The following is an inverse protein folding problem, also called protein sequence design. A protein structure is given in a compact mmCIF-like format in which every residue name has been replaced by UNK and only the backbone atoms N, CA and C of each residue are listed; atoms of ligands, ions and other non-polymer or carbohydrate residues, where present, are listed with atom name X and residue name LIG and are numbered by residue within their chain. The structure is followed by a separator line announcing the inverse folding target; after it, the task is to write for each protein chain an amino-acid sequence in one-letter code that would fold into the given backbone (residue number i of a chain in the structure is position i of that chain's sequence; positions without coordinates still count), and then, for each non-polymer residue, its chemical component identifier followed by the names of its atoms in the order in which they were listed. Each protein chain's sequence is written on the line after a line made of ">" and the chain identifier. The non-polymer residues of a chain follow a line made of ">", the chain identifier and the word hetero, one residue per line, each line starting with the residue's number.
data_IF_712048393933
#
_entry.id   IF_712048393933
#
_cell.length_a   1.000
_cell.length_b   1.000
_cell.length_c   1.000
_cell.angle_alpha   90.00
_cell.angle_beta   90.00
_cell.angle_gamma   90.00
#
_symmetry.space_group_name_H-M   'P 1'
#
loop_
_entity.id
_entity.type
_entity.pdbx_description
1 polymer ?
#
# COMPACT_ATOMS: atom_id res chain seq x y z
N UNK A 1 3.04 -2.64 5.32
CA UNK A 1 1.46 -2.94 5.81
C UNK A 1 1.13 -1.69 5.63
N UNK A 2 0.69 -0.93 3.80
CA UNK A 2 0.16 0.16 4.16
C UNK A 2 -1.02 0.21 4.67
N UNK A 3 -1.19 1.71 5.33
CA UNK A 3 -2.72 1.99 6.06
C UNK A 3 -3.00 1.52 7.28
N UNK A 4 -1.75 0.90 8.05
CA UNK A 4 -1.82 0.06 9.54
C UNK A 4 -1.61 0.97 10.49
N UNK A 5 -1.11 2.25 10.42
CA UNK A 5 -1.04 3.53 10.96
C UNK A 5 -2.03 4.43 11.38
N UNK A 6 -3.49 3.90 10.16
CA UNK A 6 -4.45 4.96 10.32
C UNK A 6 -4.30 6.20 9.11
N UNK A 7 -5.24 7.00 9.38
CA UNK A 7 -5.29 8.26 8.39
C UNK A 7 -3.98 9.25 9.07
N UNK A 8 -4.20 8.99 10.77
CA UNK A 8 -3.33 9.80 11.90
C UNK A 8 -1.92 9.76 11.56
N UNK A 9 -1.30 8.52 11.30
CA UNK A 9 0.24 8.65 11.47
C UNK A 9 0.30 7.56 9.81
N UNK A 10 -0.64 8.23 9.20
CA UNK A 10 0.15 7.28 7.32
C UNK A 10 1.49 7.91 6.97
N UNK A 11 1.80 9.39 7.01
CA UNK A 11 3.00 9.80 6.83
C UNK A 11 4.40 9.34 7.34
N UNK A 12 4.03 9.17 8.57
CA UNK A 12 4.90 8.43 10.13
C UNK A 12 5.13 6.94 9.72
N UNK A 13 3.91 6.50 9.24
CA UNK A 13 4.38 5.56 8.82
C UNK A 13 4.90 4.90 7.49
N UNK A 14 4.72 5.81 6.39
CA UNK A 14 5.47 5.76 4.96
C UNK A 14 6.90 5.88 5.64
N UNK A 15 7.32 7.00 6.43
CA UNK A 15 8.57 7.37 6.18
C UNK A 15 9.66 6.33 7.17
N UNK A 16 8.52 6.20 8.25
CA UNK A 16 9.48 5.18 9.45
C UNK A 16 9.84 3.58 8.65
N UNK A 17 8.86 3.44 7.60
CA UNK A 17 8.96 1.92 7.34
C UNK A 17 10.04 1.80 6.02
N UNK A 18 10.71 3.24 5.25
CA UNK A 18 11.00 3.31 4.11
C UNK A 18 12.55 3.40 5.09
N UNK A 19 12.70 4.14 5.95
CA UNK A 19 14.11 4.37 6.99
C UNK A 19 14.45 2.41 7.56
N UNK A 20 13.77 1.95 8.32
CA UNK A 20 14.00 0.72 8.29
C UNK A 20 14.06 -0.10 7.13
N UNK A 21 13.59 -0.15 6.59
CA UNK A 21 13.54 -0.74 5.01
C UNK A 21 15.62 -1.10 4.11
N UNK A 22 15.12 0.69 4.53
CA UNK A 22 17.35 1.17 3.94
C UNK A 22 17.97 0.51 4.85
N UNK A 23 17.88 0.68 5.97
CA UNK A 23 18.63 -0.04 6.99
C UNK A 23 18.88 -1.64 7.06
N UNK A 24 17.69 -2.27 6.96
CA UNK A 24 17.62 -3.94 6.97
C UNK A 24 18.30 -4.49 5.25
N UNK A 25 18.24 -3.52 4.41
CA UNK A 25 18.56 -3.80 3.11
C UNK A 25 17.97 -5.06 2.48
N UNK A 26 16.62 -5.85 2.86
CA UNK A 26 15.93 -6.85 2.20
C UNK A 26 16.04 -7.62 0.64
N UNK A 27 15.84 -9.15 0.73
CA UNK A 27 15.71 -9.01 -0.40
C UNK A 27 14.41 -8.85 -1.64
N UNK A 28 13.07 -9.25 -0.42
CA UNK A 28 11.94 -8.10 -0.94
C UNK A 28 10.93 -8.03 0.28
N UNK A 29 10.25 -7.26 -0.21
CA UNK A 29 9.69 -6.24 0.50
C UNK A 29 8.03 -6.81 0.00
N UNK A 30 7.05 -7.33 0.39
CA UNK A 30 5.54 -7.46 -0.16
C UNK A 30 5.05 -6.62 0.59
N UNK A 31 4.48 -5.97 -0.13
CA UNK A 31 3.58 -4.62 0.42
C UNK A 31 2.07 -5.66 0.55
N UNK A 32 1.34 -5.47 1.83
CA UNK A 32 0.03 -5.86 1.67
C UNK A 32 -0.39 -4.61 2.74
N UNK A 33 -1.95 -4.35 2.03
CA UNK A 33 -2.24 -3.24 2.61
C UNK A 33 -3.22 -3.45 3.61
N UNK A 34 -3.43 -2.99 5.22
CA UNK A 34 -4.11 -3.41 6.13
C UNK A 34 -5.49 -3.43 5.54
N UNK A 35 -6.17 -4.26 6.20
CA UNK A 35 -7.46 -4.49 6.12
C UNK A 35 -8.06 -5.22 7.46
N UNK A 36 -9.03 -4.45 7.82
CA UNK A 36 -9.80 -4.39 8.94
C UNK A 36 -10.35 -6.41 9.25
N UNK A 37 -10.14 -6.87 10.30
CA UNK A 37 -10.53 -8.28 10.64
C UNK A 37 -11.61 -8.38 12.56
N UNK A 38 -12.95 -8.61 12.02
CA UNK A 38 -13.26 -8.46 12.92
C UNK A 38 -13.09 -9.18 14.53
N UNK A 39 -12.47 -9.79 14.49
CA UNK A 39 -11.85 -10.53 15.59
C UNK A 39 -10.28 -10.33 16.01
N UNK A 40 -10.43 -8.70 16.01
CA UNK A 40 -9.17 -8.01 16.34
C UNK A 40 -9.34 -6.64 17.22
N UNK A 41 -8.50 -5.81 18.16
CA UNK A 41 -8.70 -4.64 18.80
C UNK A 41 -8.90 -3.54 17.80
N UNK A 42 -7.87 -3.72 16.90
CA UNK A 42 -7.94 -3.02 16.30
C UNK A 42 -9.72 -2.78 14.90
N UNK A 43 -10.42 -3.85 14.75
CA UNK A 43 -11.45 -3.49 14.46
C UNK A 43 -12.25 -2.51 15.69
N UNK A 44 -12.54 -3.28 16.82
CA UNK A 44 -13.00 -2.62 17.37
C UNK A 44 -12.87 -1.10 17.41
N UNK A 45 -11.70 -0.75 17.51
CA UNK A 45 -11.24 0.75 16.95
C UNK A 45 -11.16 1.18 15.83
N UNK A 46 -11.90 0.45 14.84
CA UNK A 46 -12.11 1.26 13.31
C UNK A 46 -13.72 1.36 13.66
N UNK A 47 -14.75 0.26 13.97
CA UNK A 47 -16.03 0.25 14.15
C UNK A 47 -16.73 1.54 15.31
N UNK A 48 -15.62 2.10 16.57
CA UNK A 48 -16.20 2.55 17.09
C UNK A 48 -15.93 4.21 16.65
N UNK A 49 -14.93 4.33 15.43
CA UNK A 49 -14.47 5.63 14.99
C UNK A 49 -13.06 6.27 15.75
N UNK A 50 -12.41 5.20 16.31
CA UNK A 50 -11.12 5.82 16.99
C UNK A 50 -10.15 5.78 16.01
N UNK A 51 -10.35 4.73 15.29
CA UNK A 51 -9.35 4.68 13.47
C UNK A 51 -10.39 4.72 12.37
N UNK A 52 -9.48 5.75 12.24
CA UNK A 52 -9.68 5.64 10.68
C UNK A 52 -8.88 5.12 9.70
N UNK A 53 -9.76 4.16 9.12
CA UNK A 53 -9.14 3.75 7.62
C UNK A 53 -8.35 5.15 6.76
N UNK A 54 -8.00 4.42 5.51
CA UNK A 54 -7.16 5.45 4.53
C UNK A 54 -8.28 5.02 3.48
N UNK A 55 -8.50 6.06 2.58
CA UNK A 55 -9.04 5.87 1.11
C UNK A 55 -8.50 5.05 0.63
N UNK A 56 -8.51 4.58 -0.96
CA UNK A 56 -8.23 3.40 -1.79
C UNK A 56 -7.05 4.83 -2.10
N UNK A 57 -6.96 5.76 -2.41
CA UNK A 57 -5.94 6.89 -2.93
C UNK A 57 -5.01 7.60 -1.50
N UNK A 58 -5.75 7.43 -0.61
CA UNK A 58 -4.57 7.64 0.85
C UNK A 58 -4.05 6.54 1.04
N UNK A 59 -4.03 4.87 0.62
CA UNK A 59 -2.87 4.01 0.57
C UNK A 59 -1.72 4.37 -0.61
N UNK A 60 -2.51 4.82 -1.72
CA UNK A 60 -1.66 4.94 -2.71
C UNK A 60 -0.50 6.16 -2.41
N UNK A 61 -1.03 6.85 -1.69
CA UNK A 61 -0.19 8.64 -1.56
C UNK A 61 1.00 8.08 -0.35
N UNK A 62 0.20 7.35 0.42
CA UNK A 62 0.82 6.46 1.47
C UNK A 62 2.52 5.64 0.95
N UNK A 63 2.34 5.01 0.38
CA UNK A 63 2.53 3.72 -0.75
C UNK A 63 3.81 4.75 -1.57
N UNK A 64 3.48 5.52 -2.11
CA UNK A 64 3.96 7.12 -2.86
C UNK A 64 5.36 7.60 -1.82
N UNK A 65 4.73 8.01 -0.77
CA UNK A 65 5.56 8.52 -0.02
C UNK A 65 6.99 7.82 1.00
N UNK A 66 6.57 6.30 0.63
CA UNK A 66 7.24 5.52 1.22
C UNK A 66 8.40 5.24 0.29
N UNK A 67 7.80 4.91 -1.37
CA UNK A 67 8.66 4.74 -2.34
C UNK A 67 9.90 5.39 -2.55
N UNK A 68 9.29 6.94 -2.39
CA UNK A 68 9.90 8.18 -2.60
C UNK A 68 11.23 8.17 -2.25
N UNK A 69 11.31 7.35 -0.67
CA UNK A 69 12.36 7.65 0.59
C UNK A 69 13.11 6.21 0.29
N UNK A 70 12.47 4.95 -0.72
CA UNK A 70 13.12 4.12 -0.65
C UNK A 70 14.57 3.91 -1.05
N UNK A 71 15.32 2.96 -0.78
CA UNK A 71 17.06 3.36 -1.20
C UNK A 71 17.74 1.70 -1.00
N UNK A 72 16.90 0.85 -0.82
CA UNK A 72 17.02 -1.15 -0.62
C UNK A 72 17.47 -1.52 -2.09
N UNK A 73 18.26 -2.73 -2.21
CA UNK A 73 19.16 -3.39 -3.24
C UNK A 73 18.19 -4.85 -3.11
N UNK A 74 16.90 -4.58 -3.39
CA UNK A 74 15.55 -6.02 -3.38
C UNK A 74 14.46 -6.07 -4.34
N UNK A 75 13.71 -6.39 -3.55
CA UNK A 75 12.40 -6.23 -4.54
C UNK A 75 11.35 -5.72 -3.70
N UNK A 76 10.16 -4.73 -4.24
CA UNK A 76 9.12 -4.38 -3.95
C UNK A 76 8.09 -5.50 -4.56
N UNK A 77 6.71 -5.73 -3.79
CA UNK A 77 5.93 -6.86 -4.55
C UNK A 77 4.40 -6.27 -4.31
N UNK A 78 3.53 -7.00 -4.93
CA UNK A 78 2.11 -6.41 -4.63
C UNK A 78 1.63 -7.87 -5.02
N UNK A 79 2.09 -8.82 -4.64
CA UNK A 79 1.37 -9.99 -4.85
C UNK A 79 0.38 -10.91 -4.94
N UNK A 80 -0.36 -9.94 -3.57
CA UNK A 80 -1.13 -10.10 -2.72
C UNK A 80 -2.97 -9.36 -3.11
N UNK A 81 -3.88 -10.41 -3.00
CA UNK A 81 -5.27 -10.38 -3.35
C UNK A 81 -5.79 -8.58 -2.82
N UNK A 82 -5.02 -8.38 -1.59
CA UNK A 82 -5.38 -7.24 -1.06
C UNK A 82 -4.82 -5.71 -1.68
N UNK A 83 -3.93 -6.19 -2.59
CA UNK A 83 -3.33 -4.86 -3.86
C UNK A 83 -4.68 -4.54 -4.43
N UNK A 84 -5.76 -3.88 -4.35
CA UNK A 84 -6.81 -4.13 -4.61
C UNK A 84 -6.45 -2.55 -5.80
N UNK A 85 -5.94 -1.77 -6.18
CA UNK A 85 -5.30 -0.77 -7.20
C UNK A 85 -6.09 -1.30 -8.54
N UNK A 86 -6.22 -0.65 -9.60
CA UNK A 86 -7.05 -0.86 -10.56
C UNK A 86 -6.49 0.35 -11.87
N UNK A 87 -5.71 -0.64 -13.16
CA UNK A 87 -4.87 0.47 -13.73
C UNK A 87 -6.58 1.07 -14.94
N UNK A 88 -5.94 1.73 -15.85
CA UNK A 88 -7.06 2.65 -16.20
C UNK A 88 -7.98 1.39 -17.43
N UNK A 89 -7.83 -0.01 -17.88
CA UNK A 89 -7.59 -1.06 -18.39
C UNK A 89 -8.59 -1.77 -17.55
N UNK A 90 -8.67 -1.77 -16.41
CA UNK A 90 -9.41 -2.72 -14.98
C UNK A 90 -8.27 -3.62 -14.75
N UNK A 91 -7.40 -4.14 -15.54
CA UNK A 91 -6.60 -4.88 -14.37
C UNK A 91 -5.97 -4.25 -13.35
N UNK A 92 -5.21 -5.33 -12.70
CA UNK A 92 -4.15 -4.61 -11.16
C UNK A 92 -3.22 -3.84 -11.75
N UNK A 93 -3.58 -2.38 -10.70
CA UNK A 93 -2.35 -1.38 -11.27
C UNK A 93 -0.73 -1.66 -10.98
N UNK A 94 -0.67 -2.94 -10.04
CA UNK A 94 0.47 -3.50 -10.06
C UNK A 94 0.95 -4.85 -10.38
N UNK A 95 2.03 -5.29 -10.97
CA UNK A 95 2.51 -6.91 -10.80
C UNK A 95 1.94 -7.68 -9.72
N UNK A 96 0.65 -8.46 -10.40
CA UNK A 96 0.58 -9.23 -9.27
C UNK A 96 1.48 -10.98 -9.91
N UNK A 97 2.04 -10.70 -9.23
CA UNK A 97 3.49 -11.60 -9.29
C UNK A 97 4.31 -11.73 -8.50
N UNK A 98 5.23 -13.21 -7.94
CA UNK A 98 6.17 -12.95 -7.09
C UNK A 98 7.39 -11.89 -7.69
N UNK A 99 7.68 -11.86 -8.42
CA UNK A 99 8.82 -11.18 -9.19
C UNK A 99 8.93 -9.65 -8.85
N UNK A 100 8.04 -8.86 -8.39
CA UNK A 100 7.65 -7.57 -7.99
C UNK A 100 8.35 -6.36 -9.14
N UNK A 101 8.74 -5.91 -8.14
CA UNK A 101 9.76 -4.39 -8.78
C UNK A 101 10.93 -3.96 -8.38
N UNK A 102 12.46 -4.71 -9.16
CA UNK A 102 13.47 -4.56 -8.75
C UNK A 102 14.06 -3.40 -8.23
N UNK A 103 14.18 -2.58 -7.06
CA UNK A 103 15.16 -1.51 -6.81
C UNK A 103 16.65 -1.46 -7.23
N UNK A 104 17.42 -0.14 -6.72
CA UNK A 104 16.55 0.98 -7.67
C UNK A 104 16.39 0.96 -9.47
N UNK A 105 16.09 0.00 -9.99
CA UNK A 105 16.05 0.14 -10.97
C UNK A 105 14.68 0.45 -11.65
N UNK A 106 13.55 -0.28 -11.07
CA UNK A 106 12.48 -0.04 -11.16
C UNK A 106 11.51 1.03 -10.58
N UNK A 107 12.26 1.61 -9.75
CA UNK A 107 11.09 2.57 -8.80
C UNK A 107 10.64 3.59 -9.25
N UNK A 108 10.92 4.40 -10.91
CA UNK A 108 10.34 5.28 -11.38
C UNK A 108 8.98 4.35 -11.37
N UNK A 109 9.05 3.52 -12.32
CA UNK A 109 7.88 2.77 -12.98
C UNK A 109 6.82 2.47 -11.75
N UNK A 110 7.44 1.94 -10.25
CA UNK A 110 6.39 2.25 -9.41
C UNK A 110 5.77 3.31 -8.85
N UNK A 111 6.25 4.45 -9.26
CA UNK A 111 5.89 5.87 -8.69
C UNK A 111 5.09 6.39 -10.19
N UNK A 112 5.51 5.89 -11.15
CA UNK A 112 4.36 6.08 -12.42
C UNK A 112 3.12 5.57 -12.49
N UNK A 113 3.08 4.07 -11.98
CA UNK A 113 2.24 3.34 -11.46
C UNK A 113 1.38 4.17 -10.47
N UNK A 114 1.81 4.46 -9.31
CA UNK A 114 1.01 5.31 -8.20
C UNK A 114 0.05 6.44 -9.41
N UNK A 115 1.36 7.36 -9.59
CA UNK A 115 0.53 8.74 -10.23
C UNK A 115 -0.51 8.38 -11.42
N UNK A 116 -0.53 7.19 -12.18
CA UNK A 116 -1.39 6.58 -12.85
C UNK A 116 -2.88 6.34 -11.85
N UNK A 117 -2.45 5.23 -10.66
CA UNK A 117 -4.02 4.87 -10.23
C UNK A 117 -4.21 6.31 -9.65
N UNK A 118 -3.64 7.49 -9.44
CA UNK A 118 -4.18 8.84 -8.39
C UNK A 118 -4.90 9.58 -9.21
N UNK A 119 -4.95 9.46 -10.59
CA UNK A 119 -5.62 9.79 -11.68
C UNK A 119 -6.63 9.29 -12.31
N UNK A 120 -7.29 7.90 -11.60
CA UNK A 120 -7.97 7.10 -12.03
C UNK A 120 -9.16 7.65 -10.87
N UNK A 121 -10.71 7.45 -11.22
CA UNK A 121 -11.66 7.55 -10.24
C UNK A 121 -11.76 7.01 -8.80
N UNK A 122 -11.68 7.47 -7.71
CA UNK A 122 -11.27 6.71 -6.40
C UNK A 122 -12.14 5.28 -5.98
N UNK A 123 -13.48 5.64 -6.38
CA UNK A 123 -14.60 4.68 -6.36
C UNK A 123 -14.06 3.39 -7.32
N UNK A 124 -12.87 3.45 -8.30
CA UNK A 124 -12.64 2.29 -9.17
C UNK A 124 -11.52 1.03 -8.84
N UNK A 125 -11.07 1.81 -7.15
CA UNK A 125 -10.49 1.07 -6.41
C UNK A 125 -10.94 0.40 -5.22
N UNK A 126 -11.46 -0.67 -5.46
CA UNK A 126 -12.67 -1.26 -4.32
C UNK A 126 -11.83 -2.16 -3.54
N UNK A 127 -11.26 -1.79 -2.31
CA UNK A 127 -11.34 -2.37 -1.26
C UNK A 127 -12.76 -2.85 -0.54
N UNK A 128 -12.66 -4.02 -0.73
CA UNK A 128 -13.97 -4.80 -0.59
C UNK A 128 -14.01 -5.34 0.98
N UNK A 129 -13.96 -4.33 1.45
CA UNK A 129 -14.26 -4.33 3.25
C UNK A 129 -15.53 -4.88 3.42
N UNK A 130 -16.89 -4.56 2.87
CA UNK A 130 -18.06 -4.99 2.93
C UNK A 130 -18.61 -6.52 3.46
N UNK A 131 -17.38 -7.23 2.90
CA UNK A 131 -17.61 -8.73 3.63
C UNK A 131 -17.28 -8.62 4.84
N UNK A 132 -16.69 -7.66 5.69
CA UNK A 132 -16.46 -7.66 7.55
C UNK A 132 -17.52 -7.11 8.42
N UNK A 133 -18.46 -6.67 7.61
CA UNK A 133 -19.64 -6.33 8.38
C UNK A 133 -20.70 -7.35 8.24
#
# INVERSE_FOLDING_TARGET
>A
MPGLGGKKMSEQHAKNTASVLNEIDPDFVRSRPYTPNPLTPLFEEWTSGNFELLSPHGYLREIKMMVEDLKFNGRLCFDHAMNFWRGRDGRPLFRMDYSGYKFPEEKDEVLDLIEEGLKIEESRHVQRIEYLM
#
